data_IF_044989029858
#
_entry.id   IF_044989029858
#
_cell.length_a   1.000
_cell.length_b   1.000
_cell.length_c   1.000
_cell.angle_alpha   90.00
_cell.angle_beta   90.00
_cell.angle_gamma   90.00
#
_symmetry.space_group_name_H-M   'P 1'
#
loop_
_entity.id
_entity.type
_entity.pdbx_description
1 polymer ?
#
# COMPACT_ATOMS: atom_id res chain seq x y z
N UNK A 1 -3.27 -10.47 -5.27
CA UNK A 1 -2.87 -11.90 -5.23
C UNK A 1 -2.14 -12.43 -4.44
N UNK A 2 -0.77 -11.81 -4.51
CA UNK A 2 0.68 -11.83 -3.80
C UNK A 2 -0.07 -12.20 -1.94
N UNK A 3 -0.80 -11.56 -1.75
CA UNK A 3 -0.89 -12.19 -0.25
C UNK A 3 -2.36 -13.24 -0.16
N UNK A 4 -3.09 -13.70 -1.24
CA UNK A 4 -3.90 -14.60 -0.91
C UNK A 4 -2.53 -15.97 -1.45
N UNK A 5 -1.65 -15.88 -2.01
CA UNK A 5 -0.62 -16.77 -2.38
C UNK A 5 0.38 -17.06 -0.99
N UNK A 6 0.32 -16.24 -0.74
CA UNK A 6 1.37 -16.29 1.13
C UNK A 6 0.50 -16.70 1.80
N UNK A 7 -1.08 -16.65 1.68
CA UNK A 7 -1.81 -17.30 2.28
C UNK A 7 -2.01 -19.19 2.51
N UNK A 8 -2.09 -19.17 1.29
CA UNK A 8 -2.12 -20.26 0.82
C UNK A 8 -3.80 -20.49 -0.20
N UNK A 9 -4.25 -19.44 0.02
CA UNK A 9 -5.63 -19.55 -0.73
C UNK A 9 -6.11 -18.92 -2.50
N UNK A 10 -6.88 -19.71 -3.26
CA UNK A 10 -6.91 -19.01 -4.33
C UNK A 10 -8.18 -17.71 -4.47
N UNK A 11 -7.70 -16.43 -5.07
CA UNK A 11 -8.55 -15.55 -5.71
C UNK A 11 -9.89 -16.17 -6.61
N UNK A 12 -11.00 -16.14 -6.01
CA UNK A 12 -11.60 -16.53 -7.01
C UNK A 12 -12.50 -14.76 -8.10
N UNK A 13 -12.21 -14.06 -6.92
CA UNK A 13 -13.06 -12.79 -7.73
C UNK A 13 -12.61 -11.52 -7.22
N UNK A 14 -12.16 -10.42 -7.97
CA UNK A 14 -11.62 -9.28 -7.28
C UNK A 14 -12.64 -8.15 -7.69
N UNK A 15 -13.27 -7.14 -6.56
CA UNK A 15 -14.36 -6.46 -6.95
C UNK A 15 -13.27 -4.77 -6.87
N UNK A 16 -13.20 -3.75 -7.30
CA UNK A 16 -12.84 -2.78 -7.49
C UNK A 16 -14.01 -1.29 -7.04
N UNK A 17 -13.67 -0.42 -6.16
CA UNK A 17 -14.31 0.67 -5.78
C UNK A 17 -13.40 1.85 -5.63
N UNK A 18 -13.60 2.71 -6.55
CA UNK A 18 -13.05 3.86 -6.53
C UNK A 18 -13.54 5.54 -6.58
N UNK A 19 -13.53 5.97 -5.29
CA UNK A 19 -14.15 7.38 -5.09
C UNK A 19 -12.53 8.42 -5.13
N UNK A 20 -13.38 9.30 -5.96
CA UNK A 20 -12.82 10.34 -6.22
C UNK A 20 -13.26 11.95 -5.45
N UNK A 21 -12.59 12.57 -4.97
CA UNK A 21 -12.94 14.07 -4.25
C UNK A 21 -12.12 15.15 -5.38
N UNK A 22 -12.75 15.95 -6.01
CA UNK A 22 -12.26 17.25 -6.66
C UNK A 22 -12.35 18.31 -5.28
N UNK A 23 -11.27 19.14 -5.73
CA UNK A 23 -10.66 20.15 -4.95
C UNK A 23 -11.97 21.25 -5.24
N UNK A 24 -12.62 22.02 -4.03
CA UNK A 24 -13.21 23.16 -4.08
C UNK A 24 -13.15 24.30 -4.20
N UNK A 25 -11.56 24.86 -4.36
CA UNK A 25 -11.10 25.61 -4.48
C UNK A 25 -9.37 25.67 -5.29
N UNK A 26 -8.92 26.92 -5.51
CA UNK A 26 -6.96 26.14 -6.02
C UNK A 26 -6.32 26.56 -4.63
N UNK A 27 -5.23 25.65 -4.61
CA UNK A 27 -4.49 25.49 -3.31
C UNK A 27 -3.18 25.06 -3.78
N UNK A 28 -2.25 25.43 -3.46
CA UNK A 28 -0.92 24.55 -3.50
C UNK A 28 -0.16 23.94 -2.81
N UNK A 29 0.76 22.95 -3.52
CA UNK A 29 1.10 21.30 -2.91
C UNK A 29 2.76 21.98 -3.63
N UNK A 30 3.68 20.86 -2.25
CA UNK A 30 5.29 20.95 -3.01
C UNK A 30 5.31 20.38 -4.53
N UNK A 31 4.24 19.70 -4.92
CA UNK A 31 4.64 19.68 -6.35
C UNK A 31 3.68 20.40 -7.12
N UNK A 32 2.80 21.42 -7.07
CA UNK A 32 2.71 22.60 -7.95
C UNK A 32 1.02 22.87 -7.32
N UNK A 33 0.42 23.14 -8.42
CA UNK A 33 -0.66 24.20 -8.05
C UNK A 33 -1.69 22.78 -8.79
N UNK A 34 -3.13 22.82 -8.02
CA UNK A 34 -4.02 22.16 -7.78
C UNK A 34 -4.91 22.91 -8.19
N UNK A 35 -5.36 22.96 -9.12
CA UNK A 35 -6.58 23.73 -9.81
C UNK A 35 -8.20 23.31 -9.08
N UNK A 36 -9.09 24.25 -8.97
CA UNK A 36 -10.88 24.00 -8.32
C UNK A 36 -11.37 23.14 -9.83
N UNK A 37 -11.86 21.93 -8.87
CA UNK A 37 -12.38 20.77 -9.91
C UNK A 37 -11.63 19.92 -10.44
N UNK A 38 -10.37 19.65 -10.36
CA UNK A 38 -9.25 18.60 -10.20
C UNK A 38 -9.46 17.47 -9.37
N UNK A 39 -8.87 16.70 -9.47
CA UNK A 39 -8.90 15.64 -8.93
C UNK A 39 -7.99 15.87 -7.24
N UNK A 40 -8.24 16.04 -5.84
CA UNK A 40 -7.69 16.52 -4.81
C UNK A 40 -7.13 15.12 -3.83
N UNK A 41 -8.16 14.00 -4.57
CA UNK A 41 -8.19 13.15 -2.97
C UNK A 41 -9.38 12.06 -4.16
N UNK A 42 -7.97 10.34 -3.90
CA UNK A 42 -8.83 9.01 -4.26
C UNK A 42 -8.55 8.34 -2.82
N UNK A 43 -9.52 7.38 -3.03
CA UNK A 43 -9.69 6.32 -2.30
C UNK A 43 -10.60 4.97 -3.55
N UNK A 44 -8.93 4.06 -3.20
CA UNK A 44 -9.24 2.93 -4.00
C UNK A 44 -9.19 1.37 -3.34
N UNK A 45 -10.61 0.96 -3.18
CA UNK A 45 -10.70 -0.43 -2.60
C UNK A 45 -10.62 -1.82 -3.05
N UNK A 46 -10.02 -2.90 -3.30
CA UNK A 46 -10.37 -3.96 -3.94
C UNK A 46 -10.62 -4.78 -2.83
N UNK A 47 -11.41 -5.52 -3.19
CA UNK A 47 -12.19 -6.83 -2.52
C UNK A 47 -11.68 -8.42 -3.43
N UNK A 48 -10.81 -8.61 -2.78
CA UNK A 48 -10.96 -10.34 -3.06
C UNK A 48 -11.56 -11.41 -2.52
N UNK A 49 -12.16 -12.06 -2.86
CA UNK A 49 -13.22 -13.16 -2.63
C UNK A 49 -12.39 -14.39 -2.98
N UNK A 50 -12.06 -14.92 -1.65
CA UNK A 50 -11.13 -16.40 -2.08
C UNK A 50 -11.78 -17.79 -1.62
N UNK A 51 -11.13 -18.96 -1.82
CA UNK A 51 -11.37 -20.18 -1.36
C UNK A 51 -11.63 -20.16 0.18
N UNK A 52 -12.00 -21.01 0.71
CA UNK A 52 -12.56 -20.88 2.01
C UNK A 52 -12.30 -19.94 2.70
N UNK A 53 -13.87 -19.90 2.49
CA UNK A 53 -14.40 -18.06 3.16
C UNK A 53 -13.35 -17.33 3.34
N UNK A 54 -12.48 -16.72 2.18
CA UNK A 54 -11.70 -15.57 2.96
C UNK A 54 -11.59 -14.93 2.04
N UNK A 55 -11.76 -13.80 3.06
CA UNK A 55 -11.58 -12.42 2.26
C UNK A 55 -10.73 -11.34 2.20
N UNK A 56 -9.89 -10.82 1.06
CA UNK A 56 -8.62 -9.70 1.37
C UNK A 56 -9.07 -9.03 0.93
N UNK A 57 -9.00 -7.45 1.53
CA UNK A 57 -9.43 -6.17 1.29
C UNK A 57 -8.50 -5.33 1.44
N UNK A 58 -7.89 -4.71 0.19
CA UNK A 58 -6.75 -3.83 -0.05
C UNK A 58 -7.19 -1.87 -0.16
N UNK A 59 -6.95 -1.27 0.63
CA UNK A 59 -7.76 0.07 0.54
C UNK A 59 -6.21 0.86 -0.11
N UNK A 60 -6.29 2.04 -0.48
CA UNK A 60 -5.87 3.10 -1.17
C UNK A 60 -6.18 4.24 -0.77
N UNK A 61 -5.76 5.49 0.21
CA UNK A 61 -6.29 6.18 -0.11
C UNK A 61 -4.70 7.64 0.04
N UNK A 62 -5.35 8.52 -1.24
CA UNK A 62 -4.20 9.36 -1.51
C UNK A 62 -4.82 10.68 -1.44
N UNK A 63 -4.42 12.46 -0.34
CA UNK A 63 -4.96 13.00 -0.64
C UNK A 63 -3.58 13.73 -0.88
N UNK A 64 -4.46 15.20 -1.50
CA UNK A 64 -3.30 16.14 -2.16
C UNK A 64 -2.91 17.39 -0.98
N UNK A 65 -3.60 17.24 -0.40
CA UNK A 65 -3.75 18.02 1.29
C UNK A 65 -4.38 17.35 2.29
N UNK A 66 -4.17 17.32 3.52
CA UNK A 66 -5.33 17.62 4.37
C UNK A 66 -6.55 17.73 4.47
N UNK A 67 -6.86 19.02 3.96
CA UNK A 67 -8.39 19.66 3.36
C UNK A 67 -8.99 18.87 2.59
N UNK A 68 -8.09 17.98 1.83
CA UNK A 68 -9.22 17.23 0.65
C UNK A 68 -9.56 15.92 1.23
N UNK A 69 -10.61 16.04 0.87
CA UNK A 69 -11.39 14.51 1.80
C UNK A 69 -11.19 14.45 3.20
N UNK A 70 -11.63 15.46 4.15
CA UNK A 70 -11.08 15.59 5.69
C UNK A 70 -12.55 13.97 6.38
N UNK A 71 -13.00 13.70 5.85
CA UNK A 71 -13.79 12.33 6.47
C UNK A 71 -12.79 11.35 5.78
N UNK A 72 -11.97 11.23 5.41
CA UNK A 72 -10.68 10.02 4.78
C UNK A 72 -9.99 10.46 5.60
N UNK A 73 -9.90 10.91 7.24
CA UNK A 73 -8.97 11.23 8.39
C UNK A 73 -7.84 9.73 8.89
N UNK A 74 -7.68 8.56 7.93
CA UNK A 74 -6.73 7.56 8.32
C UNK A 74 -5.58 8.06 8.85
N UNK A 75 -5.19 7.66 9.39
CA UNK A 75 -3.21 8.12 9.88
C UNK A 75 -2.53 7.53 8.72
N UNK A 76 -1.60 8.40 8.37
CA UNK A 76 -0.55 8.16 7.45
C UNK A 76 0.00 7.57 7.98
N UNK A 77 0.35 5.71 6.64
CA UNK A 77 1.06 4.89 7.20
C UNK A 77 -0.12 3.73 6.52
N UNK A 78 0.21 2.30 7.06
CA UNK A 78 -0.01 1.52 6.60
C UNK A 78 -0.32 0.30 7.92
N UNK A 79 -1.56 -0.39 8.05
CA UNK A 79 -2.39 -0.89 8.66
C UNK A 79 -2.71 -2.30 8.15
N UNK A 80 -2.57 -3.24 8.85
CA UNK A 80 -2.95 -4.60 8.59
C UNK A 80 -3.81 -5.44 9.60
N UNK A 81 -4.95 -5.37 9.19
CA UNK A 81 -6.31 -6.24 10.01
C UNK A 81 -6.12 -7.25 9.53
N UNK A 82 -6.43 -8.28 10.80
CA UNK A 82 -6.89 -9.92 10.63
C UNK A 82 -7.96 -10.51 11.56
N UNK A 83 -8.98 -10.56 10.61
CA UNK A 83 -9.86 -10.67 11.52
C UNK A 83 -9.69 -12.18 11.51
N UNK A 84 -9.83 -13.06 12.59
CA UNK A 84 -9.47 -14.46 12.91
C UNK A 84 -9.39 -14.37 14.23
N UNK A 85 -8.62 -15.67 14.75
CA UNK A 85 -8.64 -16.56 16.01
C UNK A 85 -6.90 -16.67 15.83
N UNK A 86 -6.06 -15.84 16.51
CA UNK A 86 -6.38 -14.86 17.39
C UNK A 86 -6.80 -13.75 15.93
N UNK A 87 -7.36 -12.51 16.65
CA UNK A 87 -7.57 -11.26 16.04
C UNK A 87 -6.49 -10.22 16.01
N UNK A 88 -5.64 -9.89 14.90
CA UNK A 88 -4.62 -9.00 15.04
C UNK A 88 -4.70 -7.56 14.33
N UNK A 89 -4.49 -6.52 14.62
CA UNK A 89 -3.90 -5.57 14.03
C UNK A 89 -2.85 -4.83 14.45
N UNK A 90 -1.88 -4.86 13.60
CA UNK A 90 -0.83 -3.67 13.28
C UNK A 90 -0.75 -2.72 12.73
N UNK A 91 -0.49 -1.75 12.52
CA UNK A 91 0.11 -0.25 12.46
C UNK A 91 1.23 0.05 12.61
N UNK A 92 1.58 0.57 11.12
CA UNK A 92 3.38 1.23 10.92
C UNK A 92 2.49 2.47 10.04
N UNK A 93 3.57 3.73 11.02
CA UNK A 93 3.48 4.96 10.51
C UNK A 93 5.00 5.47 10.72
N UNK A 94 5.18 6.03 9.77
CA UNK A 94 6.52 6.57 10.09
C UNK A 94 6.36 8.47 9.94
N UNK A 95 7.65 9.28 9.16
CA UNK A 95 7.25 10.48 8.85
C UNK A 95 7.02 10.35 7.78
N UNK A 96 6.42 10.56 6.46
CA UNK A 96 6.22 10.52 5.28
C UNK A 96 6.76 11.47 4.50
N UNK A 97 6.97 12.55 5.14
CA UNK A 97 7.16 14.04 4.58
C UNK A 97 8.63 14.22 4.72
N UNK A 98 9.65 13.42 5.39
CA UNK A 98 11.28 13.63 5.92
C UNK A 98 11.84 12.80 4.22
N UNK A 99 11.58 11.75 4.43
CA UNK A 99 12.09 11.05 2.58
C UNK A 99 11.07 9.52 2.32
N UNK A 100 9.89 9.99 1.71
CA UNK A 100 8.85 8.35 1.31
C UNK A 100 9.69 8.19 0.38
N UNK A 101 10.11 8.51 -0.55
CA UNK A 101 11.18 8.07 -1.77
C UNK A 101 12.43 7.34 -1.54
N UNK A 102 12.78 7.35 -0.53
CA UNK A 102 14.08 6.31 0.18
C UNK A 102 13.29 5.21 1.04
N UNK A 103 12.26 5.80 1.64
CA UNK A 103 11.56 4.11 2.02
C UNK A 103 10.84 3.30 1.55
N UNK A 104 10.08 3.78 0.04
CA UNK A 104 9.83 2.82 -0.58
C UNK A 104 10.93 2.23 -1.83
N UNK A 105 11.94 3.09 -2.08
CA UNK A 105 12.91 2.44 -2.98
C UNK A 105 13.51 1.82 -1.88
N UNK A 106 14.22 1.56 -0.43
CA UNK A 106 15.12 0.82 -0.10
C UNK A 106 14.61 -0.93 0.03
N UNK A 107 13.41 -1.01 -0.26
CA UNK A 107 13.23 -2.35 -0.40
C UNK A 107 13.40 -3.39 -1.58
N UNK A 108 13.50 -2.47 -2.56
CA UNK A 108 13.85 -2.93 -3.62
C UNK A 108 15.24 -3.30 -3.91
N UNK A 109 16.37 -1.93 -3.14
CA UNK A 109 18.02 -2.00 -3.16
C UNK A 109 18.00 -3.07 -2.11
N UNK A 110 17.81 -3.39 -1.05
CA UNK A 110 17.83 -4.40 -0.06
C UNK A 110 17.42 -6.03 -0.65
N UNK A 111 16.89 -5.74 -1.43
CA UNK A 111 16.69 -7.45 -2.40
C UNK A 111 17.54 -7.74 -3.21
N UNK A 112 18.32 -6.99 -4.03
CA UNK A 112 19.23 -6.66 -4.96
C UNK A 112 20.12 -7.93 -4.50
N UNK A 113 20.92 -8.15 -3.64
CA UNK A 113 21.91 -9.50 -3.09
C UNK A 113 20.86 -10.57 -3.26
N UNK A 114 19.71 -10.75 -3.19
CA UNK A 114 18.73 -11.88 -2.85
C UNK A 114 18.31 -12.64 -4.08
N UNK A 115 18.07 -11.29 -4.96
CA UNK A 115 17.66 -11.60 -6.51
C UNK A 115 18.62 -11.85 -7.46
N UNK A 116 20.21 -11.27 -7.22
CA UNK A 116 21.54 -11.62 -8.01
C UNK A 116 21.78 -13.57 -7.63
N UNK A 117 21.40 -13.97 -6.20
CA UNK A 117 21.69 -15.38 -5.88
C UNK A 117 20.43 -15.86 -5.99
N UNK A 118 19.38 -15.80 -6.75
CA UNK A 118 18.22 -16.68 -6.85
C UNK A 118 18.30 -17.03 -8.48
N UNK A 119 18.03 -18.21 -8.57
CA UNK A 119 17.84 -18.96 -9.74
C UNK A 119 17.29 -18.13 -10.83
N UNK A 120 18.08 -18.49 -12.03
CA UNK A 120 17.40 -17.34 -13.42
C UNK A 120 15.63 -17.66 -13.76
N UNK A 121 15.28 -16.12 -13.83
CA UNK A 121 13.83 -16.57 -13.73
C UNK A 121 12.96 -14.92 -13.39
N UNK A 122 11.72 -15.56 -13.37
CA UNK A 122 10.76 -14.93 -12.36
C UNK A 122 10.79 -14.52 -11.25
N UNK A 123 11.08 -14.02 -10.27
CA UNK A 123 10.76 -14.49 -9.17
C UNK A 123 9.83 -13.44 -8.19
N UNK A 124 9.23 -13.77 -7.30
CA UNK A 124 8.28 -12.81 -6.21
C UNK A 124 8.92 -12.73 -4.66
N UNK A 125 8.11 -11.85 -3.95
CA UNK A 125 8.91 -11.81 -2.74
C UNK A 125 8.23 -13.23 -1.94
N UNK A 126 8.18 -13.98 -2.19
CA UNK A 126 7.27 -15.19 -1.57
C UNK A 126 8.45 -16.34 -2.05
N UNK A 127 8.80 -16.74 -2.88
CA UNK A 127 10.32 -17.37 -3.70
C UNK A 127 12.02 -16.75 -2.79
N UNK A 128 11.72 -15.37 -2.37
CA UNK A 128 12.95 -14.89 -1.75
C UNK A 128 13.06 -15.19 -0.14
N UNK A 129 14.33 -15.65 0.35
CA UNK A 129 14.05 -15.32 1.59
C UNK A 129 13.78 -14.34 2.25
N UNK A 130 13.45 -14.05 3.15
CA UNK A 130 13.32 -12.57 4.60
C UNK A 130 14.47 -11.31 4.03
N UNK A 131 13.83 -10.44 3.07
CA UNK A 131 14.65 -9.51 2.72
C UNK A 131 14.83 -8.41 4.24
N UNK A 132 15.80 -8.38 4.39
CA UNK A 132 16.34 -7.97 6.22
C UNK A 132 17.24 -6.90 6.12
N UNK A 133 17.29 -5.79 6.52
CA UNK A 133 17.90 -4.43 6.77
C UNK A 133 19.28 -4.35 7.17
N UNK A 134 20.17 -4.68 6.39
CA UNK A 134 21.67 -4.72 6.81
C UNK A 134 22.34 -2.97 7.20
N UNK A 135 22.39 -2.72 8.71
CA UNK A 135 23.16 -1.75 9.05
C UNK A 135 24.61 -1.47 8.40
N UNK A 136 25.14 -0.53 7.49
CA UNK A 136 26.57 -0.73 7.28
C UNK A 136 27.12 -0.93 8.14
N UNK A 137 28.16 -1.64 7.79
CA UNK A 137 29.48 -1.96 8.21
C UNK A 137 30.43 -0.49 7.78
#
# INVERSE_FOLDING_TARGET
>A
YLIAEGIGVEVIDVEEDLKLVTADKDFEIAAGKIAKGTIAAQRRKWTGNCSNDVTIIQEAIYRASEDSAPEWNDPVGVTVEVEGAPRMKVSFSHDWNDDPLISTAMHGVNAIPYVCDAEPGFVSFLDLPLISLKVGS
#
